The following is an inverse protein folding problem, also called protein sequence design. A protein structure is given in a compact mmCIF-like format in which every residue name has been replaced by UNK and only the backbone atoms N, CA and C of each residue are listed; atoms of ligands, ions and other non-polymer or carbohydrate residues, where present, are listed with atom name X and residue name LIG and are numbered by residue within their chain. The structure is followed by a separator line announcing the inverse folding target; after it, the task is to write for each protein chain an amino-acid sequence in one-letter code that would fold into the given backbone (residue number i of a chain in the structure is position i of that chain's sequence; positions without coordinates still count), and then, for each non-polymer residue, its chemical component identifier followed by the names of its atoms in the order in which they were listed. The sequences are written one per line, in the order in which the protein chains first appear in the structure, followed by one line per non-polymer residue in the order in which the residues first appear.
data_IF_625104150460
#
_entry.id   IF_625104150460
#
_cell.length_a   1.000
_cell.length_b   1.000
_cell.length_c   1.000
_cell.angle_alpha   90.00
_cell.angle_beta   90.00
_cell.angle_gamma   90.00
#
_symmetry.space_group_name_H-M   'P 1'
#
loop_
_entity.id
_entity.type
_entity.pdbx_description
1 polymer ?
#
# COMPACT_ATOMS: atom_id res chain seq x y z
N UNK A 1 6.97 -3.53 -10.58
CA UNK A 1 5.53 -2.36 -10.62
C UNK A 1 5.84 -1.86 -9.47
N UNK A 2 5.96 -0.27 -10.35
CA UNK A 2 6.04 0.97 -8.66
C UNK A 2 4.88 1.05 -8.58
N UNK A 3 4.54 1.03 -7.48
CA UNK A 3 3.61 1.87 -6.81
C UNK A 3 3.55 3.14 -6.84
N UNK A 4 2.20 3.68 -7.53
CA UNK A 4 2.32 5.03 -8.03
C UNK A 4 1.18 5.50 -7.02
N UNK A 5 0.82 5.06 -5.85
CA UNK A 5 -0.20 5.47 -5.22
C UNK A 5 -0.03 6.85 -4.05
N UNK A 6 -0.72 7.71 -4.33
CA UNK A 6 -0.62 9.44 -3.62
C UNK A 6 -1.14 8.81 -2.06
N UNK A 7 -0.84 9.10 -1.04
CA UNK A 7 -1.66 9.13 0.28
C UNK A 7 -1.67 10.59 1.03
N UNK A 8 -2.69 10.96 1.11
CA UNK A 8 -3.05 12.32 1.59
C UNK A 8 -3.28 11.94 3.15
N UNK A 9 -2.38 12.71 4.17
CA UNK A 9 -2.83 12.82 6.08
C UNK A 9 -1.99 13.52 6.59
N UNK A 10 -2.38 13.70 7.48
CA UNK A 10 -1.50 14.32 8.67
C UNK A 10 -0.20 14.13 8.78
N UNK A 11 -0.24 12.23 8.91
CA UNK A 11 0.95 11.77 9.60
C UNK A 11 1.43 11.22 8.33
N UNK A 12 2.44 11.57 7.66
CA UNK A 12 2.83 10.59 6.58
C UNK A 12 3.33 9.32 6.65
N UNK A 13 2.96 8.46 5.61
CA UNK A 13 2.66 6.99 5.84
C UNK A 13 4.35 6.43 5.91
N UNK A 14 5.71 7.16 5.32
CA UNK A 14 6.78 7.04 5.78
C UNK A 14 7.74 7.09 6.97
N UNK A 15 7.13 8.31 7.29
CA UNK A 15 7.24 8.21 9.22
C UNK A 15 6.64 7.11 9.80
N UNK A 16 5.01 6.60 9.83
CA UNK A 16 4.76 5.21 10.06
C UNK A 16 5.59 4.36 10.28
N UNK A 17 6.00 3.98 8.82
CA UNK A 17 6.80 2.68 8.62
C UNK A 17 8.19 2.95 10.02
N UNK A 18 9.00 3.70 9.78
CA UNK A 18 9.90 4.50 10.23
C UNK A 18 9.72 4.22 12.03
N UNK A 19 8.82 4.85 11.94
CA UNK A 19 8.46 4.19 13.61
C UNK A 19 8.20 2.77 14.12
N UNK A 20 7.22 1.69 13.30
CA UNK A 20 7.52 0.70 13.37
C UNK A 20 8.94 -0.02 13.20
N UNK A 21 9.48 0.39 12.47
CA UNK A 21 11.08 -0.03 11.89
C UNK A 21 11.99 -0.33 13.46
N UNK A 22 11.68 1.29 13.81
CA UNK A 22 12.66 1.53 15.01
C UNK A 22 11.29 0.91 16.33
N UNK A 23 10.56 0.48 16.40
CA UNK A 23 9.94 -0.41 17.47
C UNK A 23 10.39 -1.86 17.49
N UNK A 24 10.10 -2.31 16.53
CA UNK A 24 10.65 -3.69 16.22
C UNK A 24 11.70 -4.22 15.69
N UNK A 25 12.55 -3.50 15.04
CA UNK A 25 14.43 -3.85 14.34
C UNK A 25 13.48 -4.88 12.94
N UNK A 26 12.44 -4.72 12.41
CA UNK A 26 12.00 -5.84 11.49
C UNK A 26 11.73 -4.73 10.26
N UNK A 27 11.69 -5.44 9.00
CA UNK A 27 11.45 -4.77 7.42
C UNK A 27 9.93 -4.18 8.13
N UNK A 28 9.13 -3.06 7.29
CA UNK A 28 7.73 -2.84 7.60
C UNK A 28 7.14 -2.48 6.19
N UNK A 29 5.65 -2.97 5.69
CA UNK A 29 4.93 -2.14 4.63
C UNK A 29 3.58 -1.90 5.17
N UNK A 30 3.33 -0.91 4.73
CA UNK A 30 2.20 -0.02 4.63
C UNK A 30 0.74 -0.91 3.88
N UNK A 31 0.17 -1.34 4.81
CA UNK A 31 -1.00 -2.31 4.41
C UNK A 31 -2.48 -1.44 4.54
N UNK A 32 -3.62 -2.11 3.81
CA UNK A 32 -4.44 -2.00 3.94
C UNK A 32 -5.78 -3.03 3.51
N UNK A 33 -6.97 -2.94 3.68
CA UNK A 33 -7.75 -3.70 3.68
C UNK A 33 -8.37 -3.54 2.27
N UNK A 34 -8.65 -3.76 1.48
CA UNK A 34 -9.05 -4.36 -0.27
C UNK A 34 -10.56 -4.85 0.29
N UNK A 35 -11.50 -4.72 -0.89
CA UNK A 35 -12.72 -5.69 -0.90
C UNK A 35 -12.48 -6.79 -1.16
N UNK A 36 -12.95 -7.96 -1.72
CA UNK A 36 -12.96 -9.25 -2.25
C UNK A 36 -12.54 -9.41 -3.62
N UNK A 37 -13.29 -8.38 -4.38
CA UNK A 37 -12.77 -8.50 -5.72
C UNK A 37 -11.40 -7.80 -6.26
N UNK A 38 -11.33 -7.12 -5.37
CA UNK A 38 -10.17 -6.06 -5.39
C UNK A 38 -8.70 -6.80 -5.11
N UNK A 39 -8.80 -7.79 -4.20
CA UNK A 39 -7.60 -8.64 -3.63
C UNK A 39 -6.93 -9.36 -4.91
N UNK A 40 -7.58 -9.78 -5.70
CA UNK A 40 -6.89 -10.81 -6.85
C UNK A 40 -6.08 -9.81 -7.69
N UNK A 41 -6.18 -8.43 -7.33
CA UNK A 41 -5.22 -7.48 -8.38
C UNK A 41 -4.07 -7.24 -7.58
N UNK A 42 -3.84 -7.29 -6.40
CA UNK A 42 -2.92 -6.85 -5.19
C UNK A 42 -2.36 -8.64 -4.69
N UNK A 43 -1.87 -8.02 -4.08
CA UNK A 43 -0.87 -8.66 -2.56
C UNK A 43 -2.05 -8.96 -1.38
N UNK A 44 -1.93 -10.58 -1.56
CA UNK A 44 -2.68 -10.84 0.22
C UNK A 44 -1.44 -11.45 0.78
N UNK A 45 -1.94 -11.27 1.79
CA UNK A 45 -0.66 -11.47 3.45
C UNK A 45 -1.59 -12.23 4.18
N UNK A 46 -0.80 -13.07 4.52
CA UNK A 46 -0.70 -13.62 6.57
C UNK A 46 -0.46 -13.30 7.39
N UNK A 47 -1.74 -12.45 8.19
CA UNK A 47 -0.82 -11.21 9.24
C UNK A 47 -2.08 -11.86 10.59
N UNK A 48 -1.22 -11.22 11.25
CA UNK A 48 -1.31 -11.80 12.85
C UNK A 48 -1.42 -10.06 13.66
N UNK A 49 -2.29 -10.39 13.99
CA UNK A 49 -2.69 -8.53 15.06
C UNK A 49 -1.33 -8.68 16.24
N UNK A 50 -0.75 -7.24 16.05
CA UNK A 50 0.62 -7.22 17.23
C UNK A 50 0.03 -6.23 18.42
N UNK A 51 -0.39 -4.94 17.84
CA UNK A 51 -0.89 -3.86 18.68
C UNK A 51 -1.43 -2.99 17.81
N UNK A 52 -2.35 -2.56 18.38
CA UNK A 52 -2.91 -0.93 17.70
C UNK A 52 -3.28 -1.59 15.93
N UNK A 53 -2.74 -0.67 15.23
CA UNK A 53 -2.73 -0.79 13.52
C UNK A 53 -1.46 -1.62 13.06
N UNK A 54 -0.73 -2.33 13.60
CA UNK A 54 0.25 -3.21 13.72
C UNK A 54 -0.03 -4.45 13.44
N UNK A 55 0.27 -5.47 12.53
CA UNK A 55 0.15 -6.54 12.58
C UNK A 55 1.69 -7.28 12.11
N UNK A 56 1.81 -8.66 12.77
CA UNK A 56 2.82 -9.31 11.70
C UNK A 56 2.37 -10.35 10.33
N UNK A 57 3.08 -9.51 9.94
CA UNK A 57 3.22 -10.58 8.61
C UNK A 57 3.99 -11.85 8.54
N UNK A 58 3.39 -13.18 8.05
CA UNK A 58 4.07 -14.19 7.85
C UNK A 58 4.24 -14.75 6.82
N UNK A 59 3.39 -14.32 5.94
CA UNK A 59 3.27 -14.71 4.48
C UNK A 59 2.53 -14.04 3.67
N UNK A 60 3.04 -14.39 2.41
CA UNK A 60 2.12 -13.06 1.07
C UNK A 60 2.43 -13.79 0.02
N UNK A 61 1.12 -13.66 -1.14
CA UNK A 61 1.01 -14.27 -2.50
C UNK A 61 0.48 -12.80 -3.21
N UNK A 62 1.24 -13.40 -4.26
CA UNK A 62 1.47 -11.91 -5.48
C UNK A 62 -0.30 -12.37 -6.09
N UNK A 63 -1.16 -11.65 -6.15
CA UNK A 63 -2.46 -11.75 -7.34
C UNK A 63 -3.13 -12.89 -7.02
N UNK A 64 -3.52 -13.37 -5.55
CA UNK A 64 -3.67 -14.39 -5.73
C UNK A 64 -5.03 -14.64 -6.14
N UNK A 65 -5.22 -16.44 -6.87
CA UNK A 65 -6.36 -17.25 -7.47
C UNK A 65 -7.26 -16.78 -6.52
N UNK A 66 -8.72 -16.57 -7.31
CA UNK A 66 -10.16 -16.52 -5.92
C UNK A 66 -10.21 -17.39 -5.38
N UNK A 67 -10.63 -17.31 -3.99
CA UNK A 67 -10.30 -18.32 -2.55
C UNK A 67 -8.85 -18.61 -2.13
N UNK A 68 -7.78 -18.27 -2.86
CA UNK A 68 -6.42 -18.61 -2.37
C UNK A 68 -5.65 -17.16 -1.22
N UNK A 69 -6.85 -16.56 -1.35
CA UNK A 69 -6.56 -15.22 -0.43
C UNK A 69 -5.74 -15.42 1.25
N UNK A 70 -4.64 -15.27 1.90
CA UNK A 70 -4.80 -15.27 2.94
C UNK A 70 -5.78 -14.41 3.80
N UNK A 71 -5.75 -13.09 3.69
CA UNK A 71 -6.64 -12.27 3.84
C UNK A 71 -6.89 -11.07 2.83
N UNK A 72 -7.91 -9.99 3.43
CA UNK A 72 -8.24 -8.91 2.45
C UNK A 72 -7.27 -7.83 3.03
N UNK A 73 -6.39 -7.82 3.66
CA UNK A 73 -4.72 -7.07 3.54
C UNK A 73 -4.24 -6.92 2.49
N UNK A 74 -3.78 -5.64 2.02
CA UNK A 74 -2.91 -5.74 0.62
C UNK A 74 -1.63 -5.04 1.37
N UNK A 75 -0.68 -4.56 0.58
CA UNK A 75 0.66 -3.95 0.13
C UNK A 75 -0.30 -2.85 -0.81
N UNK A 76 -0.24 -1.68 -0.01
CA UNK A 76 -0.33 -0.13 -0.21
C UNK A 76 0.62 0.32 -0.81
N UNK A 77 1.78 0.76 -1.58
CA UNK A 77 2.37 1.63 -1.94
C UNK A 77 3.75 2.50 -1.02
N UNK A 78 3.44 1.93 0.16
CA UNK A 78 5.21 2.10 0.76
C UNK A 78 5.51 0.78 1.02
N UNK A 79 7.05 0.14 1.26
CA UNK A 79 7.83 -0.37 1.90
C UNK A 79 9.54 -0.09 2.57
N UNK A 80 9.45 -0.39 3.95
CA UNK A 80 10.98 -0.47 4.33
C UNK A 80 11.66 -1.39 4.71
N UNK A 81 12.27 -1.68 3.33
CA UNK A 81 12.97 -3.33 3.75
C UNK A 81 14.96 -3.19 4.11
N UNK A 82 14.97 -3.93 4.74
CA UNK A 82 16.32 -4.22 5.16
C UNK A 82 17.28 -4.61 3.56
N UNK A 83 18.46 -4.44 4.00
CA UNK A 83 19.57 -5.16 2.71
C UNK A 83 19.64 -6.70 2.18
N UNK A 84 19.17 -7.50 3.53
CA UNK A 84 18.96 -9.09 3.50
C UNK A 84 17.70 -9.04 2.03
N UNK A 85 16.97 -8.00 1.91
CA UNK A 85 15.93 -8.50 0.48
C UNK A 85 16.57 -8.11 -0.69
N UNK A 86 17.64 -7.96 -1.32
CA UNK A 86 18.78 -8.27 -2.32
C UNK A 86 19.39 -9.69 -2.41
N UNK A 87 19.88 -10.19 -1.23
CA UNK A 87 19.86 -11.70 -1.40
C UNK A 87 19.01 -12.27 -2.13
N UNK A 88 17.47 -11.98 -1.22
CA UNK A 88 16.07 -13.07 -1.21
C UNK A 88 15.59 -12.41 -3.01
N UNK A 89 15.76 -11.55 -2.83
CA UNK A 89 15.91 -11.05 -5.06
C UNK A 89 16.51 -11.83 -6.05
N UNK A 90 17.50 -11.91 -6.04
CA UNK A 90 18.85 -13.00 -6.47
C UNK A 90 18.28 -14.27 -6.43
N UNK A 91 17.63 -14.78 -5.26
CA UNK A 91 17.34 -16.13 -5.20
C UNK A 91 15.65 -16.37 -5.76
N UNK A 92 14.57 -15.22 -6.32
CA UNK A 92 13.63 -15.38 -6.23
C UNK A 92 13.63 -15.73 -7.79
N UNK A 93 13.06 -16.76 -7.84
CA UNK A 93 12.03 -17.09 -9.36
C UNK A 93 11.08 -16.54 -10.23
N UNK A 94 11.03 -16.31 -11.73
CA UNK A 94 10.21 -15.72 -12.17
C UNK A 94 8.83 -16.08 -11.49
N UNK A 95 7.73 -15.11 -10.98
CA UNK A 95 6.74 -15.66 -10.55
C UNK A 95 5.20 -15.32 -11.52
N UNK A 96 4.47 -14.95 -11.25
CA UNK A 96 3.25 -14.34 -11.73
C UNK A 96 3.57 -13.43 -13.22
N UNK A 97 3.40 -13.40 -14.60
CA UNK A 97 3.71 -13.24 -15.89
C UNK A 97 5.01 -13.10 -16.06
N UNK A 98 5.99 -14.26 -15.87
CA UNK A 98 7.04 -14.21 -16.14
C UNK A 98 8.03 -13.43 -15.40
N UNK A 99 8.01 -12.78 -14.27
CA UNK A 99 8.39 -11.36 -14.05
C UNK A 99 8.60 -11.94 -12.60
N UNK A 100 10.29 -11.37 -12.08
CA UNK A 100 10.87 -11.53 -10.57
C UNK A 100 9.93 -10.38 -9.85
N UNK A 101 8.88 -10.66 -8.82
CA UNK A 101 8.25 -10.41 -8.22
C UNK A 101 8.94 -9.93 -6.85
N UNK A 102 8.65 -8.58 -6.79
CA UNK A 102 9.39 -8.26 -5.28
C UNK A 102 8.65 -8.73 -3.88
N UNK A 103 7.51 -8.95 -4.15
CA UNK A 103 6.65 -9.45 -3.38
C UNK A 103 6.74 -10.93 -2.79
N UNK A 104 7.47 -12.07 -3.75
CA UNK A 104 7.94 -13.33 -3.74
C UNK A 104 8.85 -12.97 -2.66
N UNK A 105 10.66 -12.04 -3.15
CA UNK A 105 11.27 -11.99 -2.42
C UNK A 105 11.17 -11.32 -0.85
N UNK A 106 9.60 -10.65 -0.93
CA UNK A 106 9.17 -10.36 0.47
C UNK A 106 8.40 -11.40 1.15
N UNK A 107 7.98 -12.20 0.32
CA UNK A 107 7.47 -13.51 1.06
C UNK A 107 8.33 -14.52 2.05
N UNK A 108 9.55 -14.57 1.07
CA UNK A 108 10.50 -15.44 2.13
C UNK A 108 11.28 -14.97 3.03
N UNK A 109 11.15 -13.49 2.85
CA UNK A 109 11.79 -12.77 4.41
C UNK A 109 10.37 -12.89 5.63
N UNK A 110 8.99 -12.72 5.17
CA UNK A 110 8.19 -13.00 5.79
C UNK A 110 8.62 -13.97 6.42
N UNK A 111 8.84 -15.19 5.87
CA UNK A 111 8.70 -16.45 6.45
C UNK A 111 9.95 -17.04 7.03
N UNK A 112 10.73 -16.23 6.99
CA UNK A 112 11.90 -16.21 7.85
C UNK A 112 12.05 -15.04 9.30
N UNK A 113 11.55 -13.96 9.06
CA UNK A 113 11.95 -13.38 10.67
C UNK A 113 10.99 -12.57 10.94
N UNK A 114 9.42 -12.72 9.47
CA UNK A 114 8.48 -11.57 9.46
C UNK A 114 8.41 -10.43 9.18
N UNK A 115 7.63 -9.70 9.21
CA UNK A 115 7.66 -8.43 8.47
C UNK A 115 6.38 -7.38 9.24
N UNK A 116 6.78 -6.13 9.38
CA UNK A 116 5.47 -5.38 10.42
C UNK A 116 4.88 -5.11 9.45
N UNK A 117 3.43 -5.05 9.47
CA UNK A 117 2.07 -4.55 8.53
C UNK A 117 2.03 -3.09 9.59
N UNK A 118 2.03 -2.81 8.86
CA UNK A 118 1.44 -0.81 9.22
C UNK A 118 -0.22 -0.39 8.73
N UNK A 119 -1.09 -1.04 9.31
CA UNK A 119 -2.52 -0.23 8.37
C UNK A 119 -2.37 1.45 8.91
N UNK A 120 -1.52 1.66 7.74
CA UNK A 120 -1.39 3.11 8.12
C UNK A 120 -2.95 4.77 8.24
N UNK A 121 -2.75 4.99 8.26
CA UNK A 121 -3.86 6.56 8.69
C UNK A 121 -3.39 7.13 7.45
N UNK A 122 -4.20 7.97 6.30
CA UNK A 122 -3.84 8.31 5.36
C UNK A 122 -5.47 8.12 4.62
N UNK A 123 -5.22 9.10 3.33
CA UNK A 123 -6.77 8.35 2.13
C UNK A 123 -5.51 8.38 1.25
N UNK A 124 -5.61 7.15 0.86
CA UNK A 124 -5.00 6.69 -0.49
C UNK A 124 -5.75 6.70 -2.00
N UNK A 125 -4.82 7.52 -2.59
CA UNK A 125 -5.51 7.47 -4.20
C UNK A 125 -4.62 6.53 -5.25
N UNK A 126 -5.37 5.66 -6.54
CA UNK A 126 -4.44 4.66 -6.89
C UNK A 126 -3.78 5.58 -8.07
N UNK A 127 -2.97 6.23 -8.15
CA UNK A 127 -2.72 6.95 -9.14
C UNK A 127 -2.07 5.85 -10.66
N UNK A 128 -2.37 4.76 -10.73
CA UNK A 128 -2.69 3.62 -11.95
C UNK A 128 -3.45 3.57 -12.33
N UNK A 129 -4.82 4.27 -11.76
CA UNK A 129 -5.61 4.73 -12.31
C UNK A 129 -6.28 6.29 -12.46
N UNK A 130 -6.72 6.04 -13.97
CA UNK A 130 -7.27 7.52 -14.51
C UNK A 130 -8.44 8.06 -13.73
N UNK A 131 -8.99 7.72 -12.88
CA UNK A 131 -10.12 7.79 -12.02
C UNK A 131 -9.10 8.35 -10.80
N UNK A 132 -8.61 7.49 -10.09
CA UNK A 132 -7.36 7.75 -9.39
C UNK A 132 -6.76 9.27 -9.14
N UNK A 133 -6.43 9.28 -10.53
CA UNK A 133 -5.95 10.46 -10.71
C UNK A 133 -6.78 11.91 -11.07
N UNK A 134 -7.62 11.80 -10.77
CA UNK A 134 -8.68 12.83 -11.01
C UNK A 134 -9.06 13.10 -9.87
N UNK A 135 -9.58 12.12 -9.02
CA UNK A 135 -9.68 12.34 -7.24
C UNK A 135 -8.92 13.31 -7.09
N UNK A 136 -7.36 12.41 -6.85
CA UNK A 136 -6.79 13.18 -6.16
C UNK A 136 -6.25 14.86 -6.46
N UNK A 137 -6.02 15.05 -7.44
CA UNK A 137 -6.41 16.47 -8.66
C UNK A 137 -7.28 17.44 -7.88
N UNK A 138 -8.37 16.74 -7.72
CA UNK A 138 -9.48 17.48 -7.19
C UNK A 138 -9.22 17.93 -5.43
N UNK A 139 -8.63 17.03 -5.29
CA UNK A 139 -9.10 16.75 -2.95
C UNK A 139 -7.80 17.89 -3.15
N UNK A 140 -6.45 17.57 -3.72
CA UNK A 140 -5.69 18.74 -3.59
C UNK A 140 -5.79 19.71 -4.07
N UNK A 141 -6.10 20.17 -4.91
CA UNK A 141 -6.57 21.38 -5.33
C UNK A 141 -7.77 22.37 -4.45
N UNK A 142 -8.64 21.54 -3.71
CA UNK A 142 -9.51 21.74 -2.95
C UNK A 142 -8.57 22.28 -1.48
N UNK A 143 -7.83 21.36 -0.83
CA UNK A 143 -7.11 21.72 0.54
C UNK A 143 -5.67 23.20 -0.31
N UNK A 144 -5.75 23.43 -1.25
CA UNK A 144 -3.92 24.23 -1.73
C UNK A 144 -4.80 25.56 -1.26
N UNK A 145 -3.98 26.02 -0.48
CA UNK A 145 -4.45 27.20 -0.01
C UNK A 145 -4.78 28.49 -0.70
N UNK A 146 -3.72 28.55 -1.92
CA UNK A 146 -3.91 29.38 -2.69
C UNK A 146 -5.02 29.78 -3.32
N UNK A 147 -5.61 28.37 -4.06
CA UNK A 147 -6.57 28.49 -5.14
C UNK A 147 -7.66 27.53 -4.03
N UNK A 148 -7.82 26.87 -3.00
CA UNK A 148 -8.61 25.75 -2.88
C UNK A 148 -10.15 26.59 -2.62
N UNK A 149 -10.80 27.55 -2.14
CA UNK A 149 -12.01 28.68 -2.04
C UNK A 149 -12.46 29.13 -3.21
N UNK A 150 -11.33 29.57 -4.60
CA UNK A 150 -11.88 29.65 -6.05
C UNK A 150 -12.43 28.55 -6.23
N UNK A 151 -11.42 26.97 -6.35
CA UNK A 151 -11.80 25.57 -7.01
C UNK A 151 -13.03 25.55 -6.37
N UNK A 152 -13.08 25.80 -5.28
CA UNK A 152 -14.22 24.91 -4.26
C UNK A 152 -15.65 25.54 -5.34
N UNK A 153 -15.72 26.86 -5.28
CA UNK A 153 -16.71 27.91 -5.72
C UNK A 153 -16.79 26.86 -7.43
N UNK A 154 -16.16 27.22 -8.52
CA UNK A 154 -16.10 26.72 -9.70
C UNK A 154 -17.04 25.04 -9.50
N UNK A 155 -16.03 24.27 -8.73
CA UNK A 155 -16.87 22.74 -8.69
C UNK A 155 -18.62 23.15 -8.46
N UNK A 156 -18.74 24.09 -7.29
CA UNK A 156 -20.13 24.01 -7.23
C UNK A 156 -21.17 24.42 -8.35
N UNK A 157 -20.35 25.25 -9.09
CA UNK A 157 -21.37 25.92 -9.88
C UNK A 157 -21.23 24.30 -11.41
N UNK A 158 -20.03 24.14 -11.57
CA UNK A 158 -20.08 22.56 -12.46
C UNK A 158 -20.68 21.72 -12.09
N UNK A 159 -21.11 21.53 -10.71
CA UNK A 159 -21.99 20.24 -10.51
C UNK A 159 -23.63 20.79 -10.73
N UNK A 160 -23.96 21.89 -11.05
CA UNK A 160 -25.53 22.36 -11.09
C UNK A 160 -25.73 21.99 -12.70
N UNK A 161 -24.74 21.56 -13.86
CA UNK A 161 -24.53 21.29 -15.10
C UNK A 161 -24.63 19.57 -15.42
N UNK A 162 -23.80 18.61 -14.23
CA UNK A 162 -24.19 17.39 -14.63
C UNK A 162 -25.56 16.46 -13.97
#
# INVERSE_FOLDING_TARGET
MCSSDLIIGEDPVAGQLIRAYEAYGKPCVGIKQVSREAIVKYSSMKVEPLRDNLYNITDMIEKPAPGKEFSLFSILGRCLLTPDIYDLIDRTAPGAGGEIQLTDAMAMLARSGGIVGVDFTGKRYDMGSKLGVMQAQVEVALSHPGIGGDFRAYLRELAKTL
#
